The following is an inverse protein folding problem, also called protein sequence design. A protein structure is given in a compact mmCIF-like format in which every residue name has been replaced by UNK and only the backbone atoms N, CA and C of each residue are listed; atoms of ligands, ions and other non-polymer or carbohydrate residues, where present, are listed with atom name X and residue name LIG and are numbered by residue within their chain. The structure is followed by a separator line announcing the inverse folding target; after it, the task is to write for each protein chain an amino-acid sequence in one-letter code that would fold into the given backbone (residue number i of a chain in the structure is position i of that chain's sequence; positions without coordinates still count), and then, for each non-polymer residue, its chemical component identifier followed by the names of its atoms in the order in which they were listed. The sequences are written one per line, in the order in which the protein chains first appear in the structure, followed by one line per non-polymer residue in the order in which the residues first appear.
data_IF_798866009896
#
_entry.id   IF_798866009896
#
_cell.length_a   1.000
_cell.length_b   1.000
_cell.length_c   1.000
_cell.angle_alpha   90.00
_cell.angle_beta   90.00
_cell.angle_gamma   90.00
#
_symmetry.space_group_name_H-M   'P 1'
#
loop_
_entity.id
_entity.type
_entity.pdbx_description
1 polymer ?
#
# COMPACT_ATOMS: atom_id res chain seq x y z
N UNK A 1 -17.31 -20.46 12.87
CA UNK A 1 -16.72 -18.56 12.72
C UNK A 1 -17.23 -17.81 13.15
N UNK A 2 -17.60 -16.79 13.67
CA UNK A 2 -18.40 -16.01 14.22
C UNK A 2 -18.84 -15.34 12.69
N UNK A 3 -20.44 -14.97 12.87
CA UNK A 3 -20.78 -13.91 11.63
C UNK A 3 -20.21 -13.14 10.90
N UNK A 4 -19.69 -12.13 12.01
CA UNK A 4 -18.33 -11.00 12.08
C UNK A 4 -17.39 -11.34 11.14
N UNK A 5 -16.56 -12.16 11.85
CA UNK A 5 -15.46 -13.05 11.46
C UNK A 5 -15.71 -13.00 9.54
N UNK A 6 -17.13 -13.86 9.33
CA UNK A 6 -16.58 -14.05 7.92
C UNK A 6 -16.88 -12.98 7.29
N UNK A 7 -17.87 -11.91 8.10
CA UNK A 7 -17.99 -10.65 6.95
C UNK A 7 -16.56 -10.10 7.35
N UNK A 8 -15.49 -9.70 8.01
CA UNK A 8 -14.53 -9.19 8.08
C UNK A 8 -13.61 -9.38 7.78
N UNK A 9 -13.30 -10.98 7.26
CA UNK A 9 -12.17 -11.57 6.62
C UNK A 9 -12.36 -12.08 5.24
N UNK A 10 -13.37 -12.72 5.34
CA UNK A 10 -13.74 -13.75 3.73
C UNK A 10 -14.67 -12.64 2.90
N UNK A 11 -15.37 -11.56 3.27
CA UNK A 11 -16.48 -10.66 2.67
C UNK A 11 -15.59 -9.62 2.54
N UNK A 12 -15.48 -8.72 3.10
CA UNK A 12 -14.65 -8.07 3.04
C UNK A 12 -13.33 -7.03 2.14
N UNK A 13 -12.16 -7.82 1.98
CA UNK A 13 -11.06 -7.74 1.19
C UNK A 13 -11.98 -7.65 0.01
N UNK A 14 -12.46 -8.88 -0.77
CA UNK A 14 -12.83 -9.03 -1.83
C UNK A 14 -13.37 -7.53 -2.08
N UNK A 15 -14.62 -7.16 -1.47
CA UNK A 15 -15.17 -6.17 -1.48
C UNK A 15 -14.71 -5.07 -1.78
N UNK A 16 -13.04 -4.85 -0.79
CA UNK A 16 -12.61 -3.94 -0.91
C UNK A 16 -11.04 -3.25 -1.97
N UNK A 17 -11.08 -4.88 -2.59
CA UNK A 17 -9.97 -4.76 -3.80
C UNK A 17 -10.82 -4.35 -4.80
N UNK A 18 -12.11 -4.65 -5.11
CA UNK A 18 -13.04 -4.75 -6.18
C UNK A 18 -13.58 -3.09 -6.28
N UNK A 19 -13.21 -2.62 -5.46
CA UNK A 19 -14.23 -0.83 -5.44
C UNK A 19 -12.68 -0.73 -5.67
N UNK A 20 -11.58 -0.53 -5.23
CA UNK A 20 -10.32 -0.46 -5.31
C UNK A 20 -9.86 -0.13 -6.62
N UNK A 21 -9.98 -1.68 -7.66
CA UNK A 21 -9.76 -1.49 -8.76
C UNK A 21 -11.09 -0.88 -9.55
N UNK A 22 -11.77 -0.74 -9.72
CA UNK A 22 -13.14 -0.38 -10.63
C UNK A 22 -13.02 0.96 -10.37
N UNK A 23 -12.75 1.22 -9.10
CA UNK A 23 -12.96 3.33 -8.77
C UNK A 23 -11.70 3.36 -9.22
N UNK A 24 -10.54 2.82 -9.22
CA UNK A 24 -9.09 3.30 -9.89
C UNK A 24 -9.51 3.60 -11.51
N UNK A 25 -9.83 2.39 -12.21
CA UNK A 25 -10.20 2.58 -13.64
C UNK A 25 -11.38 4.10 -13.69
N UNK A 26 -12.47 3.84 -12.72
CA UNK A 26 -13.79 5.18 -13.61
C UNK A 26 -12.68 6.29 -13.19
N UNK A 27 -11.67 6.53 -12.10
CA UNK A 27 -11.38 7.88 -11.87
C UNK A 27 -9.91 8.03 -12.88
N UNK A 28 -9.42 7.26 -13.36
CA UNK A 28 -8.72 7.33 -15.15
C UNK A 28 -9.44 7.88 -16.40
N UNK A 29 -10.40 7.13 -16.34
CA UNK A 29 -11.21 7.58 -17.45
C UNK A 29 -11.93 8.78 -17.35
N UNK A 30 -12.50 8.94 -16.14
CA UNK A 30 -12.86 10.40 -15.84
C UNK A 30 -12.19 11.15 -15.69
N UNK A 31 -10.71 11.30 -14.79
CA UNK A 31 -10.51 12.15 -14.87
C UNK A 31 -8.48 11.81 -15.40
N UNK A 32 -8.04 12.43 -16.25
CA UNK A 32 -7.41 12.39 -16.97
C UNK A 32 -5.88 13.36 -16.25
N UNK A 33 -6.04 14.14 -15.92
CA UNK A 33 -4.98 14.76 -15.16
C UNK A 33 -5.00 14.37 -13.57
N UNK A 34 -5.23 13.19 -13.43
CA UNK A 34 -5.59 13.14 -11.71
C UNK A 34 -3.98 12.32 -11.80
N UNK A 35 -3.46 11.97 -13.06
CA UNK A 35 -2.01 11.13 -13.45
C UNK A 35 -0.53 11.85 -13.16
N UNK A 36 -1.48 13.36 -13.94
CA UNK A 36 -0.28 14.46 -13.16
C UNK A 36 -0.43 15.29 -12.29
N UNK A 37 0.43 14.61 -10.92
CA UNK A 37 0.73 15.42 -9.73
C UNK A 37 1.59 16.53 -10.14
N UNK A 38 0.92 17.97 -10.89
CA UNK A 38 0.99 19.05 -11.58
C UNK A 38 0.93 19.76 -10.99
N UNK A 39 0.52 20.24 -9.81
CA UNK A 39 0.06 21.02 -8.55
C UNK A 39 1.45 20.51 -7.76
N UNK A 40 1.91 19.54 -7.17
CA UNK A 40 3.09 19.56 -6.23
C UNK A 40 4.37 19.84 -7.11
N UNK A 41 4.03 19.63 -8.21
CA UNK A 41 5.73 19.63 -8.97
C UNK A 41 5.70 21.22 -9.22
N UNK A 42 4.48 22.05 -9.78
CA UNK A 42 3.99 23.28 -9.47
C UNK A 42 5.26 24.60 -8.36
N UNK A 43 4.87 23.85 -7.24
CA UNK A 43 5.44 24.33 -6.55
C UNK A 43 7.35 24.36 -5.50
N UNK A 44 7.77 23.43 -6.82
CA UNK A 44 9.29 23.22 -6.20
C UNK A 44 9.98 24.66 -6.54
N UNK A 45 10.34 24.61 -5.78
CA UNK A 45 11.35 26.04 -5.86
C UNK A 45 12.76 26.02 -6.44
N UNK A 46 13.61 24.56 -6.60
CA UNK A 46 14.54 24.48 -7.26
C UNK A 46 14.52 23.32 -7.91
N UNK A 47 15.87 22.71 -8.19
CA UNK A 47 16.30 21.50 -8.75
C UNK A 47 16.09 20.49 -7.65
N UNK A 48 16.58 20.48 -6.36
CA UNK A 48 16.58 19.48 -5.10
C UNK A 48 15.46 19.65 -5.11
N UNK A 49 14.59 20.05 -4.50
CA UNK A 49 13.14 20.20 -4.09
C UNK A 49 12.14 19.15 -5.08
N UNK A 50 12.82 19.79 -6.78
CA UNK A 50 12.06 18.52 -8.03
C UNK A 50 12.82 17.29 -7.74
N UNK A 51 14.12 17.20 -7.48
CA UNK A 51 14.24 15.62 -7.07
C UNK A 51 14.27 14.95 -6.11
N UNK A 52 13.85 15.72 -4.82
CA UNK A 52 13.41 15.24 -3.81
C UNK A 52 11.98 14.10 -3.97
N UNK A 53 10.69 15.40 -4.66
CA UNK A 53 9.38 14.70 -4.96
C UNK A 53 10.07 13.66 -5.99
N UNK A 54 10.51 13.35 -6.74
CA UNK A 54 10.66 12.10 -8.08
C UNK A 54 10.76 11.05 -7.19
N UNK A 55 11.70 11.36 -6.14
CA UNK A 55 12.61 10.53 -5.68
C UNK A 55 11.24 10.11 -4.26
N UNK A 56 10.55 10.60 -3.59
CA UNK A 56 9.70 10.03 -2.94
C UNK A 56 8.27 9.44 -3.31
N UNK A 57 8.32 10.61 -4.60
CA UNK A 57 6.54 9.75 -5.24
C UNK A 57 6.94 8.50 -6.29
N UNK A 58 8.06 7.99 -6.52
CA UNK A 58 8.74 6.97 -7.07
C UNK A 58 8.82 5.51 -5.88
N UNK A 59 9.69 6.10 -5.00
CA UNK A 59 9.67 4.98 -3.95
C UNK A 59 8.52 4.46 -3.30
N UNK A 60 7.46 5.40 -2.93
CA UNK A 60 5.88 5.76 -2.92
C UNK A 60 5.28 4.90 -3.63
N UNK A 61 5.21 4.91 -4.98
CA UNK A 61 4.33 4.17 -6.36
C UNK A 61 4.68 2.96 -6.81
N UNK A 62 6.32 2.86 -6.50
CA UNK A 62 7.08 0.91 -6.61
C UNK A 62 6.55 0.49 -5.17
N UNK A 63 6.56 0.80 -4.23
CA UNK A 63 6.47 0.08 -3.04
C UNK A 63 4.88 0.15 -2.98
N UNK A 64 4.09 0.84 -3.21
CA UNK A 64 3.10 0.30 -3.26
C UNK A 64 2.11 -0.46 -3.95
N UNK A 65 2.45 -0.16 -5.47
CA UNK A 65 2.22 -1.01 -6.64
C UNK A 65 2.73 -2.83 -6.05
N UNK A 66 4.08 -3.31 -5.78
CA UNK A 66 4.32 -4.74 -5.53
C UNK A 66 3.44 -5.04 -3.99
N UNK A 67 3.56 -4.09 -2.81
CA UNK A 67 2.65 -4.40 -1.83
C UNK A 67 1.26 -4.70 -2.68
N UNK A 68 0.57 -4.25 -3.33
CA UNK A 68 -0.79 -4.44 -3.75
C UNK A 68 -0.81 -5.55 -4.37
N UNK A 69 0.35 -5.64 -5.36
CA UNK A 69 0.50 -7.12 -6.30
C UNK A 69 0.51 -8.12 -5.52
N UNK A 70 1.33 -7.99 -4.43
CA UNK A 70 1.17 -9.18 -3.06
C UNK A 70 -0.22 -9.69 -2.17
N UNK A 71 -0.63 -8.54 -2.23
CA UNK A 71 -1.89 -9.54 -1.72
C UNK A 71 -2.87 -9.93 -2.74
N UNK A 72 -3.26 -9.12 -3.63
CA UNK A 72 -3.68 -9.48 -4.73
C UNK A 72 -3.26 -10.93 -5.24
N UNK A 73 -2.18 -11.31 -5.34
CA UNK A 73 -1.47 -12.95 -5.23
C UNK A 73 -1.91 -13.64 -4.17
N UNK A 74 -1.69 -13.10 -2.99
CA UNK A 74 -2.10 -13.47 -2.07
C UNK A 74 -3.92 -14.06 -2.05
N UNK A 75 -4.59 -13.09 -2.42
CA UNK A 75 -5.97 -13.33 -2.09
C UNK A 75 -6.91 -13.87 -2.88
N UNK A 76 -6.01 -13.86 -4.36
CA UNK A 76 -6.83 -14.67 -5.40
C UNK A 76 -6.53 -16.12 -6.29
N UNK A 77 -4.99 -16.26 -5.27
CA UNK A 77 -4.30 -17.51 -5.43
C UNK A 77 -5.11 -18.86 -5.09
N UNK A 78 -5.63 -19.59 -4.98
CA UNK A 78 -6.07 -20.57 -4.49
C UNK A 78 -5.28 -21.94 -3.67
N UNK A 79 -4.99 -22.13 -3.04
CA UNK A 79 -4.45 -22.93 -2.45
C UNK A 79 -3.99 -24.31 -2.90
N UNK A 80 -4.94 -24.73 -4.12
CA UNK A 80 -4.45 -26.00 -4.84
C UNK A 80 -3.70 -25.83 -6.03
N UNK A 81 -3.74 -24.58 -6.25
CA UNK A 81 -2.65 -23.92 -7.45
C UNK A 81 -1.17 -24.26 -7.07
N UNK A 82 -1.02 -23.56 -5.69
CA UNK A 82 0.67 -23.35 -5.57
C UNK A 82 1.45 -24.36 -4.81
N UNK A 83 0.26 -25.05 -4.24
CA UNK A 83 0.89 -26.41 -3.03
C UNK A 83 1.81 -27.83 -4.20
N UNK A 84 1.49 -27.30 -5.56
CA UNK A 84 2.26 -27.93 -6.58
C UNK A 84 3.86 -27.58 -6.82
N UNK A 85 3.60 -26.46 -6.13
CA UNK A 85 4.94 -25.43 -6.71
C UNK A 85 5.62 -25.42 -5.92
N UNK A 86 5.16 -24.53 -4.70
CA UNK A 86 6.02 -23.93 -3.61
C UNK A 86 5.33 -24.57 -2.07
N UNK A 87 5.71 -24.81 -0.87
CA UNK A 87 5.70 -25.02 0.17
C UNK A 87 5.18 -23.75 0.96
N UNK A 88 4.56 -24.06 1.66
CA UNK A 88 3.42 -22.79 2.73
C UNK A 88 4.43 -22.60 3.37
N UNK A 89 5.40 -22.82 4.27
CA UNK A 89 6.67 -22.02 4.70
C UNK A 89 7.13 -21.39 3.89
N UNK A 90 7.51 -21.25 2.53
CA UNK A 90 8.31 -21.18 1.51
C UNK A 90 7.63 -19.69 1.24
N UNK A 91 6.37 -19.76 0.68
CA UNK A 91 5.57 -19.03 0.53
C UNK A 91 5.47 -17.88 1.47
N UNK A 92 5.53 -18.08 2.74
CA UNK A 92 5.06 -17.21 3.74
C UNK A 92 6.20 -16.45 3.92
N UNK A 93 7.62 -17.22 3.48
CA UNK A 93 8.70 -16.22 3.47
C UNK A 93 9.01 -15.33 2.38
N UNK A 94 8.38 -15.88 1.14
CA UNK A 94 8.54 -15.09 -0.11
C UNK A 94 7.99 -13.72 0.58
N UNK A 95 6.50 -14.00 1.10
CA UNK A 95 5.31 -12.93 1.08
C UNK A 95 6.36 -12.34 2.29
N UNK A 96 6.80 -12.18 3.73
CA UNK A 96 7.72 -11.89 4.54
C UNK A 96 8.63 -10.81 3.63
N UNK A 97 9.31 -11.58 3.36
CA UNK A 97 10.70 -10.87 2.27
C UNK A 97 10.45 -10.02 1.28
N UNK A 98 9.60 -10.27 0.62
CA UNK A 98 9.10 -8.95 -0.57
C UNK A 98 8.03 -8.27 0.37
N UNK A 99 6.88 -8.42 0.70
CA UNK A 99 6.02 -7.24 1.64
C UNK A 99 7.45 -6.45 2.54
N UNK A 100 7.95 -7.23 3.46
CA UNK A 100 8.79 -6.38 4.15
C UNK A 100 9.90 -5.66 3.22
N UNK A 101 10.48 -5.61 2.09
CA UNK A 101 11.24 -4.57 1.12
C UNK A 101 10.48 -3.64 0.78
N UNK A 102 9.36 -4.01 0.07
CA UNK A 102 8.48 -2.94 -0.76
C UNK A 102 7.84 -2.09 0.34
N UNK A 103 7.04 -2.51 1.27
CA UNK A 103 6.72 -2.01 2.35
C UNK A 103 7.39 -0.89 3.40
N UNK A 104 8.98 -1.21 3.73
CA UNK A 104 10.06 -0.52 4.23
C UNK A 104 10.13 0.84 2.78
N UNK A 105 10.16 0.35 1.64
CA UNK A 105 10.33 1.58 0.72
C UNK A 105 8.98 2.41 0.32
N UNK A 106 7.67 2.14 0.54
CA UNK A 106 6.62 2.46 0.51
C UNK A 106 6.67 3.26 1.50
N UNK A 107 7.19 3.06 2.74
CA UNK A 107 7.14 3.55 3.92
C UNK A 107 7.94 5.23 3.86
N UNK A 108 9.17 5.16 3.66
CA UNK A 108 9.91 5.98 3.16
C UNK A 108 9.76 6.65 2.22
N UNK A 109 9.09 6.28 0.82
CA UNK A 109 8.79 7.42 0.20
C UNK A 109 7.22 8.02 0.94
N UNK A 110 6.20 7.34 1.19
CA UNK A 110 5.33 8.54 2.16
C UNK A 110 5.93 9.38 3.45
N UNK A 111 6.47 8.43 3.82
CA UNK A 111 6.86 9.59 4.98
C UNK A 111 8.09 10.72 4.57
N UNK A 112 8.77 10.57 3.26
CA UNK A 112 8.99 11.89 2.75
C UNK A 112 7.82 12.83 1.71
N UNK A 113 6.87 12.49 1.42
CA UNK A 113 5.19 12.76 0.80
C UNK A 113 5.07 13.66 2.45
N UNK A 114 4.33 12.87 3.41
CA UNK A 114 4.04 13.58 4.43
C UNK A 114 4.95 14.87 4.83
N UNK A 115 5.76 14.59 5.10
CA UNK A 115 6.86 15.74 5.73
C UNK A 115 7.26 16.96 4.35
N UNK A 116 6.32 16.59 3.36
CA UNK A 116 6.62 17.77 2.30
C UNK A 116 5.00 18.46 2.57
N UNK A 117 4.00 17.37 3.11
CA UNK A 117 2.83 17.96 2.64
C UNK A 117 2.36 19.20 4.05
N UNK A 118 3.06 18.62 4.83
CA UNK A 118 2.61 18.99 6.24
C UNK A 118 3.89 20.03 6.35
N UNK A 119 4.76 19.79 6.38
CA UNK A 119 6.13 20.99 6.31
C UNK A 119 5.77 22.20 5.34
N UNK A 120 5.55 22.09 3.79
CA UNK A 120 5.55 23.35 3.21
C UNK A 120 4.42 23.81 3.34
N UNK A 121 4.59 25.09 3.31
CA UNK A 121 3.01 25.91 3.82
C UNK A 121 2.24 26.32 2.82
N UNK A 122 3.18 26.32 1.85
CA UNK A 122 2.47 26.46 -0.23
C UNK A 122 1.68 25.18 -0.30
N UNK A 123 2.37 23.71 -0.21
CA UNK A 123 1.45 22.72 -0.46
C UNK A 123 0.69 22.64 0.54
N UNK A 124 0.29 22.41 1.81
CA UNK A 124 -0.67 22.85 3.28
C UNK A 124 -1.42 23.55 2.38
N UNK A 125 -1.66 24.94 1.90
CA UNK A 125 -2.31 25.90 1.52
C UNK A 125 -3.29 25.68 0.46
N UNK A 126 -2.53 24.79 -0.21
CA UNK A 126 -3.35 23.99 -1.50
C UNK A 126 -3.91 22.67 -1.34
N UNK A 127 -3.73 22.12 0.25
CA UNK A 127 -4.33 20.66 0.25
C UNK A 127 -5.40 21.03 1.10
N UNK A 128 -6.49 19.92 0.58
CA UNK A 128 -7.58 19.75 1.39
C UNK A 128 -7.71 18.87 2.73
N UNK A 129 -8.50 18.85 3.20
CA UNK A 129 -8.70 18.02 4.53
C UNK A 129 -8.55 16.52 4.40
N UNK A 130 -8.84 16.18 3.44
CA UNK A 130 -9.62 15.22 2.77
C UNK A 130 -8.00 14.32 2.29
N UNK A 131 -7.46 15.05 1.39
CA UNK A 131 -5.67 14.72 1.34
C UNK A 131 -5.33 14.52 2.26
N UNK A 132 -4.91 14.99 3.38
CA UNK A 132 -3.96 15.04 5.03
C UNK A 132 -4.68 13.66 5.27
N UNK A 133 -5.90 13.39 5.22
CA UNK A 133 -6.42 12.37 6.31
C UNK A 133 -6.13 10.91 5.47
N UNK A 134 -6.53 11.26 3.96
CA UNK A 134 -6.01 9.86 3.21
C UNK A 134 -4.41 9.27 3.46
N UNK A 135 -3.18 10.38 3.38
CA UNK A 135 -2.80 10.12 3.20
C UNK A 135 -1.70 9.65 4.86
N UNK A 136 -2.21 10.34 6.19
CA UNK A 136 -2.26 9.68 7.39
C UNK A 136 -3.01 8.18 7.76
N UNK A 137 -4.29 7.99 6.97
CA UNK A 137 -4.88 6.86 6.79
C UNK A 137 -3.86 5.57 6.02
N UNK A 138 -3.34 5.88 4.93
CA UNK A 138 -2.60 5.09 4.33
C UNK A 138 -0.89 4.74 5.09
N UNK A 139 -0.66 5.68 5.87
CA UNK A 139 0.76 5.44 7.02
C UNK A 139 0.38 4.72 8.05
N UNK A 140 -0.48 4.74 8.94
CA UNK A 140 -1.39 3.94 9.67
C UNK A 140 -1.69 2.84 9.51
N UNK A 141 -1.70 2.25 8.27
CA UNK A 141 -2.30 1.12 7.41
C UNK A 141 -0.82 0.58 7.04
N UNK A 142 0.03 1.05 6.46
CA UNK A 142 1.68 0.61 5.83
C UNK A 142 1.87 0.19 7.30
N UNK A 143 2.42 0.81 8.63
CA UNK A 143 2.88 0.65 9.87
C UNK A 143 2.30 -0.62 10.45
N UNK A 144 1.21 -0.76 10.18
CA UNK A 144 0.18 -1.88 10.82
C UNK A 144 0.62 -2.51 10.06
N UNK A 145 0.19 -3.14 8.59
CA UNK A 145 0.91 -4.28 7.63
C UNK A 145 2.28 -4.21 8.53
N UNK A 146 3.19 -3.66 8.26
CA UNK A 146 4.85 -4.25 8.57
C UNK A 146 5.17 -4.50 10.14
N UNK A 147 4.00 -4.04 10.94
CA UNK A 147 3.84 -4.59 12.46
C UNK A 147 3.62 -6.23 12.23
N UNK A 148 2.76 -6.10 11.59
CA UNK A 148 2.24 -7.88 11.26
C UNK A 148 3.33 -8.39 10.81
N UNK A 149 4.39 -8.55 9.60
CA UNK A 149 5.57 -9.18 9.37
C UNK A 149 6.47 -9.55 10.84
N UNK A 150 6.34 -8.90 11.71
CA UNK A 150 6.89 -8.95 13.13
C UNK A 150 6.82 -9.80 13.59
N UNK A 151 5.12 -9.89 14.17
CA UNK A 151 4.51 -11.41 14.60
C UNK A 151 4.48 -12.19 13.53
N UNK A 152 4.16 -12.20 12.76
CA UNK A 152 4.11 -13.58 11.31
C UNK A 152 5.81 -14.47 11.92
N UNK A 153 6.97 -13.64 12.00
CA UNK A 153 8.40 -14.37 11.92
C UNK A 153 7.78 -14.99 13.62
N UNK A 154 6.85 -14.94 14.24
CA UNK A 154 6.89 -15.67 15.85
C UNK A 154 6.41 -16.71 15.58
N UNK A 155 5.59 -17.55 14.59
CA UNK A 155 4.64 -17.86 13.87
C UNK A 155 4.54 -18.64 12.53
N UNK A 156 6.14 -19.32 12.12
CA UNK A 156 6.61 -19.65 11.14
C UNK A 156 5.77 -21.16 10.76
N UNK A 157 4.79 -21.42 11.68
CA UNK A 157 3.87 -22.63 11.14
C UNK A 157 2.63 -22.30 10.44
N UNK A 158 2.57 -21.51 9.46
CA UNK A 158 1.64 -21.18 8.75
C UNK A 158 0.12 -21.06 9.48
N UNK A 159 -0.04 -20.65 10.30
CA UNK A 159 -1.31 -20.67 11.47
C UNK A 159 -1.86 -19.39 11.21
N UNK A 160 -0.95 -18.58 11.30
CA UNK A 160 -1.29 -17.27 10.78
C UNK A 160 -2.09 -16.79 9.82
N UNK A 161 -1.60 -17.38 8.31
CA UNK A 161 -1.86 -17.61 6.97
C UNK A 161 -3.55 -18.20 7.15
N UNK A 162 -3.90 -19.25 7.41
CA UNK A 162 -4.98 -19.71 7.48
C UNK A 162 -6.06 -19.10 8.22
N UNK A 163 -5.70 -18.40 9.13
CA UNK A 163 -6.63 -17.51 10.07
C UNK A 163 -7.02 -16.26 9.18
N UNK A 164 -6.42 -15.81 8.07
CA UNK A 164 -6.70 -15.01 7.23
C UNK A 164 -6.73 -15.00 5.99
#
# INVERSE_FOLDING_TARGET
MSKLNLLMFGVYPYVALAICLIGSWARFDLSQYSWKAGSSQVFNRNAAEQRYMRIASNLFHVGVLFVLAGHFVGLLMPASLYHHVISTENKQLLAMVSGGFFGALCLIGLLMLVKRRLGDDRVRASSTTSDVLILLVLLAQLVLGLLTIVASTQHMDGSVMVLL
#
